data_IF_065382757046
#
_entry.id   IF_065382757046
#
_cell.length_a   1.000
_cell.length_b   1.000
_cell.length_c   1.000
_cell.angle_alpha   90.00
_cell.angle_beta   90.00
_cell.angle_gamma   90.00
#
_symmetry.space_group_name_H-M   'P 1'
#
loop_
_entity.id
_entity.type
_entity.pdbx_description
1 polymer ?
#
# COMPACT_ATOMS: atom_id res chain seq x y z
N UNK A 1 -4.15 9.78 9.37
CA UNK A 1 -3.28 8.45 8.76
C UNK A 1 -2.31 8.55 9.80
N UNK A 2 -1.74 7.54 10.51
CA UNK A 2 -0.42 7.81 11.35
C UNK A 2 1.25 7.82 10.15
N UNK A 3 1.54 8.41 10.92
CA UNK A 3 3.30 9.13 10.47
C UNK A 3 4.17 8.64 11.13
N UNK A 4 3.65 7.60 12.21
CA UNK A 4 4.58 6.46 12.79
C UNK A 4 3.95 4.90 12.29
N UNK A 5 5.67 4.30 12.04
CA UNK A 5 6.05 2.85 10.97
C UNK A 5 5.81 2.43 12.54
N UNK A 6 4.75 1.38 12.57
CA UNK A 6 4.62 -0.10 13.40
C UNK A 6 4.36 -1.35 13.02
N UNK A 7 4.98 -2.58 13.38
CA UNK A 7 4.87 -3.88 12.51
C UNK A 7 6.41 -4.36 12.10
N UNK A 8 6.38 -5.39 12.49
CA UNK A 8 7.69 -6.26 13.03
C UNK A 8 7.59 -7.89 12.16
N UNK A 9 7.76 -7.25 10.68
CA UNK A 9 7.46 -8.74 9.92
C UNK A 9 8.35 -9.79 10.39
N UNK A 10 9.02 -9.63 11.12
CA UNK A 10 10.70 -10.54 11.79
C UNK A 10 10.02 -11.30 13.29
N UNK A 11 9.20 -11.21 13.22
CA UNK A 11 8.52 -11.89 14.70
C UNK A 11 7.59 -13.07 14.32
N UNK A 12 7.79 -14.09 14.89
CA UNK A 12 7.66 -15.64 14.59
C UNK A 12 5.85 -15.55 14.57
N UNK A 13 5.68 -14.76 15.62
CA UNK A 13 4.44 -14.84 16.14
C UNK A 13 3.17 -14.36 15.22
N UNK A 14 3.90 -13.39 14.28
CA UNK A 14 2.81 -12.73 13.05
C UNK A 14 2.99 -13.34 11.56
N UNK A 15 3.58 -14.59 11.70
CA UNK A 15 2.89 -15.42 10.59
C UNK A 15 2.74 -15.06 9.37
N UNK A 16 3.03 -15.02 8.06
CA UNK A 16 1.67 -14.40 7.59
C UNK A 16 2.35 -15.14 5.77
N UNK A 17 1.37 -15.77 5.17
CA UNK A 17 1.21 -16.73 4.06
C UNK A 17 2.40 -16.40 3.16
N UNK A 18 2.53 -14.84 2.57
CA UNK A 18 2.82 -14.14 2.10
C UNK A 18 3.29 -12.79 2.16
N UNK A 19 3.51 -12.37 0.97
CA UNK A 19 3.74 -10.35 1.11
C UNK A 19 3.34 -10.26 -0.64
N UNK A 20 2.26 -8.87 -0.56
CA UNK A 20 1.72 -8.34 -1.58
C UNK A 20 2.45 -7.29 -2.08
N UNK A 21 3.77 -7.28 -3.14
CA UNK A 21 4.45 -6.22 -3.75
C UNK A 21 3.83 -5.24 -4.51
N UNK A 22 3.84 -4.36 -3.87
CA UNK A 22 3.34 -2.76 -4.54
C UNK A 22 4.37 -2.12 -5.36
N UNK A 23 5.23 -2.56 -5.33
CA UNK A 23 6.15 -1.42 -6.33
C UNK A 23 6.33 -1.23 -7.82
N UNK A 24 6.70 -0.22 -8.79
CA UNK A 24 6.96 -0.09 -9.61
C UNK A 24 6.58 -1.09 -10.96
N UNK A 25 7.42 -2.37 -10.60
CA UNK A 25 7.38 -3.16 -11.73
C UNK A 25 5.87 -4.11 -12.12
N UNK A 26 6.15 -4.46 -13.34
CA UNK A 26 4.78 -5.20 -13.89
C UNK A 26 4.10 -6.17 -12.87
N UNK A 27 5.28 -7.16 -12.32
CA UNK A 27 4.70 -8.07 -11.86
C UNK A 27 3.99 -7.80 -10.17
N UNK A 28 4.15 -6.58 -9.75
CA UNK A 28 3.65 -5.99 -8.47
C UNK A 28 1.63 -6.20 -8.91
N UNK A 29 1.03 -6.57 -7.27
CA UNK A 29 -0.43 -6.73 -7.68
C UNK A 29 -1.35 -5.54 -8.49
N UNK A 30 -0.52 -4.14 -7.94
CA UNK A 30 -1.22 -3.24 -8.47
C UNK A 30 -1.53 -3.11 -10.39
N UNK A 31 -0.31 -3.21 -10.99
CA UNK A 31 0.04 -3.59 -12.37
C UNK A 31 -0.41 -4.71 -13.21
N UNK A 32 -0.85 -5.62 -12.15
CA UNK A 32 -1.58 -6.83 -12.61
C UNK A 32 -3.07 -6.94 -12.65
N UNK A 33 -3.50 -5.87 -11.21
CA UNK A 33 -5.01 -5.58 -11.98
C UNK A 33 -5.48 -4.76 -12.62
N UNK A 34 -4.31 -3.40 -12.78
CA UNK A 34 -4.75 -2.35 -13.79
C UNK A 34 -4.98 -2.34 -15.24
N UNK A 35 -3.88 -4.02 -15.30
CA UNK A 35 -3.64 -4.51 -16.92
C UNK A 35 -5.00 -4.88 -17.37
N UNK A 36 -5.86 -5.60 -16.20
CA UNK A 36 -6.99 -6.11 -16.66
C UNK A 36 -8.08 -5.39 -16.37
N UNK A 37 -7.87 -4.14 -16.37
CA UNK A 37 -8.87 -3.13 -16.54
C UNK A 37 -10.00 -3.27 -14.96
N UNK A 38 -9.22 -3.68 -13.89
CA UNK A 38 -10.18 -4.24 -12.64
C UNK A 38 -9.51 -2.89 -11.47
N UNK A 39 -8.76 -1.94 -11.82
CA UNK A 39 -8.83 -1.27 -11.02
C UNK A 39 -7.85 0.22 -11.56
N UNK A 40 -7.39 1.21 -11.13
CA UNK A 40 -6.74 2.31 -11.69
C UNK A 40 -5.30 1.82 -11.12
N UNK A 41 -4.24 2.36 -12.33
CA UNK A 41 -2.50 1.94 -11.54
C UNK A 41 -2.08 2.58 -10.40
N UNK A 42 -2.99 2.50 -9.52
CA UNK A 42 -2.80 3.38 -8.07
C UNK A 42 -3.35 2.82 -7.30
N UNK A 43 -2.85 2.90 -5.81
CA UNK A 43 -2.89 2.58 -4.68
C UNK A 43 -3.07 3.79 -3.62
N UNK A 44 -4.00 3.67 -2.78
CA UNK A 44 -3.57 4.46 -1.49
C UNK A 44 -4.10 3.64 -0.27
N UNK A 45 -3.34 3.77 0.95
CA UNK A 45 -3.08 3.49 2.32
C UNK A 45 -2.85 4.26 3.33
N UNK A 46 -3.98 4.16 4.47
CA UNK A 46 -3.49 4.75 5.40
C UNK A 46 -2.92 3.75 6.62
N UNK A 47 -2.03 3.88 7.24
CA UNK A 47 -1.59 3.09 8.33
C UNK A 47 -2.10 3.37 9.83
N UNK A 48 -2.13 2.78 10.69
CA UNK A 48 -2.24 2.66 11.97
C UNK A 48 -1.32 2.18 12.36
N UNK A 49 -0.02 3.54 13.53
CA UNK A 49 0.88 3.54 13.73
C UNK A 49 0.35 3.32 15.59
N UNK A 50 0.01 1.71 15.71
CA UNK A 50 -0.12 1.44 17.26
C UNK A 50 0.22 -0.53 17.06
N UNK A 51 0.76 -0.61 17.96
CA UNK A 51 1.48 -1.95 18.32
C UNK A 51 0.25 -2.84 18.11
N UNK A 52 -1.60 -2.62 18.07
CA UNK A 52 -2.02 -3.15 17.28
C UNK A 52 -2.58 -3.10 16.29
N UNK A 53 -1.49 -2.52 15.02
CA UNK A 53 -1.74 -2.95 13.72
C UNK A 53 -3.05 -2.04 13.06
N UNK A 54 -3.36 -2.62 11.37
CA UNK A 54 -4.82 -2.12 11.30
C UNK A 54 -4.10 -0.83 10.07
N UNK A 55 -5.38 -0.32 9.62
CA UNK A 55 -5.24 0.62 8.70
C UNK A 55 -6.02 0.76 7.46
N UNK A 56 -5.98 1.00 6.28
CA UNK A 56 -7.06 0.82 5.33
C UNK A 56 -6.05 0.87 4.10
N UNK A 57 -6.74 0.11 3.32
CA UNK A 57 -5.90 -0.27 1.89
C UNK A 57 -7.28 -0.35 0.65
N UNK A 58 -6.68 0.85 -0.07
CA UNK A 58 -7.39 1.04 -1.27
C UNK A 58 -6.80 0.18 -2.66
N UNK A 59 -7.17 -0.05 -3.47
CA UNK A 59 -6.82 -0.90 -4.53
C UNK A 59 -7.01 0.88 -5.73
N UNK A 60 -6.73 1.55 -5.51
CA UNK A 60 -7.46 2.96 -6.50
C UNK A 60 -6.83 4.32 -5.73
N UNK A 61 -7.02 5.66 -6.39
CA UNK A 61 -6.88 6.60 -6.22
C UNK A 61 -8.33 7.12 -4.99
N UNK A 62 -7.85 7.12 -3.82
CA UNK A 62 -8.88 8.09 -3.04
C UNK A 62 -8.50 9.84 -3.18
N UNK A 63 -10.01 10.56 -3.16
CA UNK A 63 -9.69 11.81 -3.43
C UNK A 63 -9.98 13.13 -2.13
N UNK A 64 -8.94 13.31 -2.15
CA UNK A 64 -8.89 13.83 -0.43
C UNK A 64 -8.67 15.11 -0.67
N UNK A 65 -8.93 16.46 -0.37
CA UNK A 65 -8.20 18.13 -0.52
C UNK A 65 -7.22 18.40 -0.16
N UNK A 66 -7.00 17.49 1.00
CA UNK A 66 -5.86 17.97 1.89
C UNK A 66 -4.71 17.22 1.62
N UNK A 67 -4.50 16.59 0.62
CA UNK A 67 -3.29 15.26 -0.22
C UNK A 67 -2.46 16.37 -0.67
N UNK A 68 -1.62 16.59 -0.26
CA UNK A 68 -0.43 17.26 -0.85
C UNK A 68 0.69 16.10 -1.52
N UNK A 69 0.71 16.41 -2.99
CA UNK A 69 1.80 15.69 -3.91
C UNK A 69 2.64 16.14 -4.60
N UNK A 70 4.09 15.42 -4.45
CA UNK A 70 5.44 15.40 -4.91
C UNK A 70 5.27 14.17 -6.16
N UNK A 71 6.38 14.40 -7.55
CA UNK A 71 6.95 13.67 -8.25
C UNK A 71 6.98 12.55 -7.86
N UNK A 72 6.41 11.19 -7.73
CA UNK A 72 7.29 9.80 -7.94
C UNK A 72 8.59 9.86 -9.02
N UNK A 73 9.38 9.57 -8.47
CA UNK A 73 10.79 9.58 -9.64
C UNK A 73 10.97 7.81 -9.98
N UNK A 74 10.93 7.60 -11.29
CA UNK A 74 11.32 6.35 -11.98
C UNK A 74 11.89 5.47 -11.19
N UNK A 75 11.82 4.35 -11.15
CA UNK A 75 12.93 3.27 -10.81
C UNK A 75 13.67 2.45 -11.98
#
# INVERSE_FOLDING_TARGET
>A
CSSTVSGDLTKSDRAVDGILGFGQNHLSVISQLASQNLAPKAFSHCLRGSQSGGGILVLGKVVDPSIVYTPLVPS
#
